data_IF_936504737390
#
_entry.id   IF_936504737390
#
_cell.length_a   1.000
_cell.length_b   1.000
_cell.length_c   1.000
_cell.angle_alpha   90.00
_cell.angle_beta   90.00
_cell.angle_gamma   90.00
#
_symmetry.space_group_name_H-M   'P 1'
#
loop_
_entity.id
_entity.type
_entity.pdbx_description
1 polymer ?
#
# COMPACT_ATOMS: atom_id res chain seq x y z
N UNK A 1 10.88 -4.77 -35.93
CA UNK A 1 11.88 -4.22 -35.05
C UNK A 1 10.76 -4.18 -33.33
N UNK A 2 11.27 -5.22 -32.86
CA UNK A 2 10.83 -5.24 -31.41
C UNK A 2 11.45 -3.73 -30.55
N UNK A 3 10.31 -3.33 -30.24
CA UNK A 3 10.47 -2.48 -29.14
C UNK A 3 10.70 -3.30 -27.87
N UNK A 4 11.57 -2.76 -27.19
CA UNK A 4 12.51 -3.56 -26.32
C UNK A 4 11.42 -3.06 -25.29
N UNK A 5 10.36 -3.51 -24.48
CA UNK A 5 9.54 -2.97 -23.75
C UNK A 5 10.12 -2.34 -22.66
N UNK A 6 10.13 -1.05 -22.04
CA UNK A 6 11.08 -0.65 -21.03
C UNK A 6 10.29 -1.42 -19.70
N UNK A 7 11.27 -2.12 -18.86
CA UNK A 7 11.17 -2.60 -17.75
C UNK A 7 11.07 -2.02 -16.99
N UNK A 8 10.64 -1.09 -15.63
CA UNK A 8 10.35 -0.27 -14.60
C UNK A 8 9.96 -0.79 -13.26
N UNK A 9 10.58 -1.06 -12.41
CA UNK A 9 10.54 -0.31 -10.62
C UNK A 9 9.16 -0.59 -10.42
N UNK A 10 8.32 -1.02 -9.84
CA UNK A 10 7.30 -0.41 -9.13
C UNK A 10 7.35 -0.69 -7.27
N UNK A 11 7.68 0.52 -6.40
CA UNK A 11 7.28 0.78 -5.21
C UNK A 11 6.40 1.02 -4.94
N UNK A 12 6.05 0.19 -3.37
CA UNK A 12 5.25 0.39 -2.32
C UNK A 12 5.02 1.73 -1.82
N UNK A 13 4.21 2.71 -2.06
CA UNK A 13 3.90 4.08 -1.20
C UNK A 13 4.00 4.39 -0.19
N UNK A 14 3.19 2.68 0.66
CA UNK A 14 3.04 2.22 2.09
C UNK A 14 4.48 2.40 2.60
N UNK A 15 5.62 1.78 2.04
CA UNK A 15 6.90 1.86 3.33
C UNK A 15 8.05 1.89 1.70
N UNK A 16 8.05 3.04 0.67
CA UNK A 16 9.08 2.65 -0.16
C UNK A 16 9.85 1.75 -0.40
N UNK A 17 9.58 0.38 -0.56
CA UNK A 17 10.35 -1.06 -1.07
C UNK A 17 10.13 -1.18 -2.15
N UNK A 18 10.67 -1.76 -3.06
CA UNK A 18 10.48 -2.05 -4.24
C UNK A 18 9.61 -3.42 -4.24
N UNK A 19 8.99 -3.60 -4.92
CA UNK A 19 7.86 -4.65 -5.00
C UNK A 19 7.62 -5.76 -5.97
N UNK A 20 7.81 -4.46 -7.12
CA UNK A 20 8.30 -5.35 -8.47
C UNK A 20 8.35 -4.95 -9.60
N UNK A 21 8.87 -5.65 -10.54
CA UNK A 21 9.60 -5.30 -12.26
C UNK A 21 8.51 -5.66 -12.89
N UNK A 22 7.83 -4.55 -13.84
CA UNK A 22 6.82 -5.00 -14.28
C UNK A 22 7.21 -3.71 -16.25
N UNK A 23 5.83 -4.17 -16.76
CA UNK A 23 6.11 -3.98 -18.04
C UNK A 23 4.66 -3.53 -18.35
N UNK A 24 4.84 -2.68 -19.62
CA UNK A 24 3.46 -1.78 -20.02
C UNK A 24 2.25 -3.13 -20.55
N UNK A 25 1.21 -2.27 -20.11
CA UNK A 25 -0.01 -3.51 -20.35
C UNK A 25 -0.10 -4.94 -19.59
N UNK A 26 0.47 -4.93 -18.46
CA UNK A 26 0.86 -5.79 -17.51
C UNK A 26 0.24 -5.59 -16.37
N UNK A 27 -1.06 -7.02 -15.91
CA UNK A 27 -2.08 -6.47 -15.04
C UNK A 27 -0.95 -7.30 -13.86
N UNK A 28 -1.11 -6.55 -12.49
CA UNK A 28 -0.41 -7.13 -11.32
C UNK A 28 -1.70 -7.29 -9.97
N UNK A 29 -1.41 -8.62 -9.28
CA UNK A 29 -1.99 -8.32 -8.32
C UNK A 29 -0.56 -8.71 -7.08
N UNK A 30 -0.61 -7.24 -6.51
CA UNK A 30 0.76 -7.53 -5.62
C UNK A 30 0.03 -7.39 -4.04
N UNK A 31 0.83 -8.23 -3.50
CA UNK A 31 0.97 -7.77 -1.97
C UNK A 31 2.05 -7.57 -1.50
N UNK A 32 2.63 -6.13 -0.65
CA UNK A 32 3.57 -5.17 -0.06
C UNK A 32 3.60 -6.00 1.33
N UNK A 33 5.02 -6.04 1.69
CA UNK A 33 5.57 -6.86 3.15
C UNK A 33 5.33 -6.34 3.91
N UNK A 34 4.70 -4.67 3.39
CA UNK A 34 4.52 -3.67 4.99
C UNK A 34 2.97 -4.02 5.67
N UNK A 35 2.58 -5.20 4.98
CA UNK A 35 1.20 -5.04 5.24
C UNK A 35 0.05 -4.66 4.78
N UNK A 36 0.65 -4.17 3.27
CA UNK A 36 -0.26 -3.51 2.46
C UNK A 36 -1.29 -4.63 1.58
N UNK A 37 -2.61 -4.49 1.53
CA UNK A 37 -2.84 -5.92 1.06
C UNK A 37 -3.39 -5.46 -0.24
N UNK A 38 -3.43 -3.98 -0.85
CA UNK A 38 -3.88 -3.54 -2.09
C UNK A 38 -2.88 -2.54 -1.87
N UNK A 39 -1.79 -2.10 -2.09
CA UNK A 39 -0.41 -1.30 -2.27
C UNK A 39 -0.62 -0.08 -3.17
N UNK A 40 -0.86 1.04 -2.93
CA UNK A 40 -0.25 2.03 -3.83
C UNK A 40 0.80 2.05 -4.14
N UNK A 41 1.05 2.00 -5.60
CA UNK A 41 2.07 1.78 -5.96
C UNK A 41 2.81 3.01 -6.82
N UNK A 42 4.31 3.17 -6.82
CA UNK A 42 4.86 4.30 -7.31
C UNK A 42 5.55 4.02 -8.36
N UNK A 43 5.90 4.78 -9.32
CA UNK A 43 7.78 4.73 -10.16
C UNK A 43 8.06 5.98 -10.01
N UNK A 44 9.57 5.72 -10.02
CA UNK A 44 10.97 6.66 -9.85
C UNK A 44 10.38 8.23 -10.20
N UNK A 45 9.70 8.39 -10.91
CA UNK A 45 9.55 9.52 -11.75
C UNK A 45 8.40 10.20 -10.89
N UNK A 46 7.75 9.74 -9.60
CA UNK A 46 6.59 10.14 -8.45
C UNK A 46 5.11 10.03 -9.05
N UNK A 47 5.00 9.14 -10.35
CA UNK A 47 4.14 8.96 -10.43
C UNK A 47 3.34 7.67 -9.90
N UNK A 48 2.14 7.95 -9.68
CA UNK A 48 1.61 6.68 -8.45
C UNK A 48 0.39 6.47 -9.32
N UNK A 49 -0.38 4.85 -8.85
CA UNK A 49 -1.10 3.99 -9.41
C UNK A 49 -2.35 3.61 -8.42
N UNK A 50 -3.18 3.91 -8.12
CA UNK A 50 -4.27 3.06 -6.40
C UNK A 50 -4.49 2.22 -7.27
N UNK A 51 -4.78 0.85 -6.44
CA UNK A 51 -4.94 -0.25 -6.65
C UNK A 51 -6.66 -0.71 -7.60
N UNK A 52 -6.94 -1.08 -8.57
CA UNK A 52 -8.47 -1.35 -9.21
C UNK A 52 -9.44 -1.23 -8.19
N UNK A 53 -9.10 -2.37 -6.90
CA UNK A 53 -9.82 -2.53 -5.58
C UNK A 53 -10.77 -1.18 -5.05
N UNK A 54 -9.62 -0.17 -5.48
CA UNK A 54 -10.51 1.26 -4.88
C UNK A 54 -10.78 1.73 -5.36
N UNK A 55 -10.88 1.76 -6.97
CA UNK A 55 -11.53 1.97 -8.11
C UNK A 55 -13.17 1.65 -7.70
N UNK A 56 -13.02 0.81 -7.45
CA UNK A 56 -14.21 -0.05 -7.01
C UNK A 56 -15.06 0.10 -6.05
N UNK A 57 -14.23 0.59 -5.00
CA UNK A 57 -15.00 0.75 -3.66
C UNK A 57 -15.33 2.17 -3.80
N UNK A 58 -15.32 2.71 -4.80
CA UNK A 58 -15.70 4.36 -4.49
C UNK A 58 -17.59 4.23 -4.05
N UNK A 59 -18.10 3.30 -4.98
CA UNK A 59 -19.16 2.89 -5.00
C UNK A 59 -19.84 2.12 -3.52
N UNK A 60 -18.71 1.66 -2.62
CA UNK A 60 -18.84 0.75 -1.50
C UNK A 60 -18.60 1.39 -0.14
N UNK A 61 -19.42 1.40 1.22
CA UNK A 61 -19.47 2.40 2.41
C UNK A 61 -19.56 1.42 3.47
N UNK A 62 -18.75 1.30 4.43
CA UNK A 62 -17.49 2.11 4.53
C UNK A 62 -16.40 2.02 3.76
N UNK A 63 -15.80 2.59 2.95
CA UNK A 63 -14.60 2.44 2.70
C UNK A 63 -12.92 1.54 3.37
N UNK A 64 -12.32 0.55 2.49
CA UNK A 64 -11.56 0.45 3.91
C UNK A 64 -10.29 1.29 4.35
N UNK A 65 -10.03 1.21 5.68
CA UNK A 65 -8.54 1.62 6.09
C UNK A 65 -7.33 2.08 5.80
N UNK A 66 -6.65 3.19 5.57
CA UNK A 66 -5.96 3.78 5.29
C UNK A 66 -4.56 2.32 4.96
N UNK A 67 -4.63 1.51 6.25
CA UNK A 67 -3.60 0.29 6.27
C UNK A 67 -3.68 -1.24 5.11
N UNK A 68 -4.81 -0.86 4.96
CA UNK A 68 -5.35 -1.75 3.63
C UNK A 68 -4.43 -1.34 2.13
N UNK A 69 -4.43 0.02 1.71
CA UNK A 69 -3.56 0.46 0.79
C UNK A 69 -1.77 0.98 1.35
N UNK A 70 -1.76 1.32 2.40
CA UNK A 70 -0.22 1.58 3.02
C UNK A 70 0.09 1.21 3.51
N UNK A 71 -0.33 -0.01 3.77
CA UNK A 71 0.42 -1.06 5.31
C UNK A 71 0.62 -0.38 6.22
N UNK A 72 1.39 -0.87 7.45
CA UNK A 72 1.45 -0.58 8.74
C UNK A 72 3.06 0.36 8.87
N UNK A 73 3.32 0.42 7.79
CA UNK A 73 4.88 1.44 7.84
C UNK A 73 4.87 2.45 8.13
N UNK A 74 5.51 3.68 9.02
CA UNK A 74 5.59 4.80 9.60
C UNK A 74 6.45 5.48 8.53
N UNK A 75 7.05 4.75 7.21
CA UNK A 75 8.19 5.53 6.21
C UNK A 75 7.28 6.63 5.65
N UNK A 76 7.56 8.09 5.36
CA UNK A 76 6.78 9.08 5.16
C UNK A 76 7.22 9.77 3.79
N UNK A 77 6.55 9.99 2.98
CA UNK A 77 6.99 10.82 1.84
C UNK A 77 6.04 11.67 1.12
N UNK A 78 6.23 12.55 0.69
CA UNK A 78 5.32 13.78 0.23
C UNK A 78 3.95 12.89 -0.74
N UNK A 79 4.28 12.02 -1.48
CA UNK A 79 3.54 11.11 -2.15
C UNK A 79 2.31 10.79 -1.30
N UNK A 80 3.11 10.08 -0.24
CA UNK A 80 2.50 9.25 1.12
C UNK A 80 1.57 10.54 1.44
N UNK A 81 1.89 11.11 1.78
CA UNK A 81 1.06 12.28 2.35
C UNK A 81 -0.19 12.90 1.62
N UNK A 82 0.12 12.90 0.58
CA UNK A 82 -0.59 13.09 -0.66
C UNK A 82 -2.53 12.00 -0.50
N UNK A 83 -1.78 10.99 -0.83
CA UNK A 83 -2.17 9.42 -0.82
C UNK A 83 -3.06 9.53 0.34
N UNK A 84 -2.93 9.76 1.86
CA UNK A 84 -3.09 9.81 3.04
C UNK A 84 -4.51 11.39 2.60
N UNK A 85 -4.40 12.27 2.27
CA UNK A 85 -5.41 13.17 1.89
C UNK A 85 -6.26 13.05 1.27
N UNK A 86 -6.22 12.15 -0.23
CA UNK A 86 -7.32 11.73 -1.12
C UNK A 86 -7.69 10.69 -0.46
N UNK A 87 -7.45 9.41 0.57
CA UNK A 87 -8.30 8.29 0.91
C UNK A 87 -9.10 9.25 1.72
N UNK A 88 -8.74 10.06 2.82
CA UNK A 88 -9.92 10.50 3.90
C UNK A 88 -11.17 11.36 3.07
N UNK A 89 -10.32 11.97 2.11
CA UNK A 89 -11.37 12.34 1.27
C UNK A 89 -12.34 11.72 0.71
N UNK A 90 -11.85 10.64 0.62
CA UNK A 90 -13.20 9.27 0.02
C UNK A 90 -13.91 8.72 1.50
N UNK A 91 -13.03 8.66 2.71
CA UNK A 91 -13.74 8.26 3.99
C UNK A 91 -13.25 7.81 4.59
N UNK A 92 -11.68 7.53 4.26
CA UNK A 92 -11.05 6.13 4.85
C UNK A 92 -10.58 6.77 6.11
N UNK A 93 -10.60 5.83 6.77
CA UNK A 93 -9.56 6.20 8.37
C UNK A 93 -8.83 5.39 8.42
N UNK A 94 -7.98 5.51 9.70
CA UNK A 94 -7.10 4.86 9.95
C UNK A 94 -7.73 3.63 10.98
N UNK A 95 -7.20 2.32 11.23
CA UNK A 95 -7.48 1.64 12.28
C UNK A 95 -7.47 1.94 13.70
N UNK A 96 -6.65 2.97 13.97
CA UNK A 96 -6.13 3.34 14.99
C UNK A 96 -7.33 4.66 15.26
N UNK A 97 -8.23 5.29 13.97
CA UNK A 97 -9.27 6.29 14.38
C UNK A 97 -10.60 5.88 14.29
N UNK A 98 -10.37 4.17 14.04
CA UNK A 98 -11.71 3.68 14.53
C UNK A 98 -12.52 3.18 15.80
N UNK A 99 -13.65 3.47 15.92
CA UNK A 99 -14.15 3.28 17.43
C UNK A 99 -14.65 1.89 17.34
N UNK A 100 -14.48 1.05 16.40
CA UNK A 100 -14.73 -0.11 16.23
C UNK A 100 -13.64 -1.27 17.31
N UNK A 101 -14.04 -2.02 17.73
CA UNK A 101 -13.12 -2.60 18.64
C UNK A 101 -12.24 -3.46 18.21
N UNK A 102 -13.09 -4.33 17.23
CA UNK A 102 -12.51 -5.32 16.53
C UNK A 102 -12.09 -4.70 14.91
N UNK A 103 -11.79 -4.05 14.76
CA UNK A 103 -10.85 -2.86 14.05
C UNK A 103 -9.61 -2.38 14.85
N UNK A 104 -9.66 -2.25 15.88
CA UNK A 104 -8.34 -2.49 16.25
C UNK A 104 -7.63 -3.39 16.81
N UNK A 105 -8.50 -4.40 16.90
CA UNK A 105 -7.99 -6.05 17.15
C UNK A 105 -7.05 -6.58 16.12
N UNK A 106 -7.97 -6.53 14.63
CA UNK A 106 -7.44 -6.31 13.74
C UNK A 106 -5.91 -6.01 13.22
N UNK A 107 -5.92 -4.59 13.39
CA UNK A 107 -4.62 -3.88 13.40
C UNK A 107 -3.77 -4.39 14.24
N UNK A 108 -3.91 -4.17 15.48
CA UNK A 108 -2.81 -5.26 16.51
C UNK A 108 -2.07 -6.68 15.90
N UNK A 109 -2.97 -7.05 15.62
CA UNK A 109 -2.35 -8.61 14.76
C UNK A 109 -1.96 -8.14 13.67
N UNK A 110 -2.25 -7.36 12.35
CA UNK A 110 -1.60 -7.35 11.48
C UNK A 110 -0.28 -6.54 11.57
N UNK A 111 -0.18 -5.92 13.03
CA UNK A 111 1.14 -5.14 13.22
C UNK A 111 2.04 -5.86 13.39
N UNK A 112 1.51 -6.68 14.43
CA UNK A 112 2.59 -8.12 15.34
C UNK A 112 2.95 -8.75 13.86
N UNK A 113 1.88 -9.07 13.37
CA UNK A 113 2.43 -9.86 11.93
C UNK A 113 3.78 -9.35 10.92
N UNK A 114 3.42 -8.14 10.81
CA UNK A 114 4.36 -7.02 9.99
C UNK A 114 5.93 -6.79 10.88
N UNK A 115 5.93 -6.33 12.30
CA UNK A 115 6.82 -6.62 13.21
C UNK A 115 7.80 -7.59 12.96
N UNK A 116 7.15 -8.84 13.26
CA UNK A 116 7.66 -10.11 13.33
C UNK A 116 8.65 -10.19 11.95
N UNK A 117 7.80 -9.66 10.59
CA UNK A 117 8.50 -10.12 9.58
C UNK A 117 9.56 -8.95 9.34
N UNK A 118 9.56 -7.63 9.86
CA UNK A 118 10.50 -7.06 10.00
C UNK A 118 12.10 -7.20 10.57
N UNK A 119 11.60 -8.01 11.93
CA UNK A 119 12.85 -8.16 12.54
C UNK A 119 13.46 -9.42 11.37
N UNK A 120 12.51 -10.52 11.40
CA UNK A 120 13.74 -11.25 10.18
C UNK A 120 14.66 -10.80 9.40
N UNK A 121 14.08 -9.88 8.44
CA UNK A 121 14.97 -9.23 7.40
C UNK A 121 16.22 -8.79 8.30
N UNK A 122 16.02 -7.73 9.18
CA UNK A 122 17.08 -7.15 9.85
C UNK A 122 18.19 -8.48 10.76
N UNK A 123 17.91 -9.44 10.96
CA UNK A 123 18.60 -10.44 11.07
C UNK A 123 19.47 -11.40 10.04
N UNK A 124 19.34 -10.96 8.90
CA UNK A 124 19.89 -11.20 7.50
C UNK A 124 20.76 -10.70 7.17
N UNK A 125 20.53 -9.36 7.30
CA UNK A 125 21.71 -7.88 6.90
C UNK A 125 22.95 -8.45 8.10
#
# INVERSE_FOLDING_TARGET
MTEASEEFTLYCLGCGQPVAQSHPGQTLAIACQCGANAPIMHSKDGSWATPFSLIRATGVKPPPHLEYYLGFSEHQSTLKTEAIRMLRALGSISFTECSDESCLQAFERSKEHWQRLKERRGSQE
#
